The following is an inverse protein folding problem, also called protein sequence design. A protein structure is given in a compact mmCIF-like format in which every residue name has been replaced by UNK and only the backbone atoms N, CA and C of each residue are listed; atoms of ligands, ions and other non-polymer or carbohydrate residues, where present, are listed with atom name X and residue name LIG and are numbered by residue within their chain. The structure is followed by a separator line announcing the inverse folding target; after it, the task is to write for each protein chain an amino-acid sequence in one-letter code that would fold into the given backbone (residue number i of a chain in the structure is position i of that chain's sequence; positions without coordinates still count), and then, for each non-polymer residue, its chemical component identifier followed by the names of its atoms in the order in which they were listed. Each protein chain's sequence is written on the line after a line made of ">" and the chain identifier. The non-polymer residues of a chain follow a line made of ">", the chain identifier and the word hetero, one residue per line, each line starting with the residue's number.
data_IF_213252259820
#
_entry.id   IF_213252259820
#
_cell.length_a   1.000
_cell.length_b   1.000
_cell.length_c   1.000
_cell.angle_alpha   90.00
_cell.angle_beta   90.00
_cell.angle_gamma   90.00
#
_symmetry.space_group_name_H-M   'P 1'
#
loop_
_entity.id
_entity.type
_entity.pdbx_description
1 polymer ?
#
# COMPACT_ATOMS: atom_id res chain seq x y z
N UNK A 1 7.24 15.84 -5.48
CA UNK A 1 7.52 14.13 -5.13
C UNK A 1 7.27 13.30 -3.80
N UNK A 2 6.79 12.63 -3.51
CA UNK A 2 7.31 11.72 -1.83
C UNK A 2 8.84 11.20 -1.72
N UNK A 3 9.51 11.26 -1.21
CA UNK A 3 10.88 10.67 -0.86
C UNK A 3 10.54 9.60 -0.06
N UNK A 4 10.98 8.05 -0.52
CA UNK A 4 11.33 7.42 1.00
C UNK A 4 12.95 7.61 1.57
N UNK A 5 12.76 7.76 2.89
CA UNK A 5 14.60 8.11 3.33
C UNK A 5 14.32 6.75 4.15
N UNK A 6 14.00 6.22 4.82
CA UNK A 6 14.28 5.22 5.39
C UNK A 6 13.06 3.66 6.06
N UNK A 7 13.33 2.31 5.77
CA UNK A 7 12.97 1.59 5.99
C UNK A 7 13.46 0.62 7.16
N UNK A 8 12.63 0.25 8.20
CA UNK A 8 13.06 -0.56 9.56
C UNK A 8 12.17 -1.74 8.99
N UNK A 9 12.61 -3.11 9.35
CA UNK A 9 12.07 -4.29 9.66
C UNK A 9 12.38 -4.73 10.59
N UNK A 10 11.42 -5.69 11.28
CA UNK A 10 11.31 -6.57 12.65
C UNK A 10 10.93 -7.71 12.18
N UNK A 11 11.47 -9.03 12.45
CA UNK A 11 10.77 -10.22 12.45
C UNK A 11 10.16 -10.22 11.30
N UNK A 12 10.28 -9.98 9.93
CA UNK A 12 9.30 -9.79 8.86
C UNK A 12 9.97 -10.85 7.59
N UNK A 13 9.53 -11.50 7.22
CA UNK A 13 9.22 -12.53 5.99
C UNK A 13 10.59 -13.04 6.80
N UNK A 14 11.75 -12.70 5.64
CA UNK A 14 13.15 -13.07 5.37
C UNK A 14 14.05 -12.62 6.53
N UNK A 15 13.20 -11.63 7.00
CA UNK A 15 14.21 -10.69 7.95
C UNK A 15 14.02 -11.47 9.85
N UNK A 16 14.88 -11.94 9.84
CA UNK A 16 14.78 -11.48 11.67
C UNK A 16 15.62 -10.93 12.07
N UNK A 17 14.69 -10.39 13.40
CA UNK A 17 15.60 -9.50 14.31
C UNK A 17 15.06 -7.99 13.42
N UNK A 18 16.28 -6.94 13.66
CA UNK A 18 15.92 -5.56 13.46
C UNK A 18 17.01 -5.88 11.63
N UNK A 19 16.52 -5.48 10.54
CA UNK A 19 16.90 -4.70 9.82
C UNK A 19 16.85 -3.36 9.19
N UNK A 20 17.79 -2.64 8.80
CA UNK A 20 17.34 -1.08 8.55
C UNK A 20 18.11 -0.82 7.31
N UNK A 21 17.50 -0.13 6.30
CA UNK A 21 17.68 0.75 4.97
C UNK A 21 17.63 2.00 4.83
N UNK A 22 18.65 2.38 4.54
CA UNK A 22 18.97 4.06 4.47
C UNK A 22 18.74 4.00 2.87
N UNK A 23 17.54 4.75 2.49
CA UNK A 23 16.90 5.34 1.25
C UNK A 23 17.18 6.89 0.67
N UNK A 24 17.95 7.53 1.98
CA UNK A 24 18.33 9.03 1.70
C UNK A 24 19.49 9.12 0.30
N UNK A 25 18.65 10.25 -0.26
CA UNK A 25 19.89 10.33 -1.44
C UNK A 25 19.94 12.14 -1.72
N UNK A 26 21.01 12.09 -2.71
CA UNK A 26 21.56 13.50 -2.92
C UNK A 26 21.45 14.31 -3.91
N UNK A 27 22.03 15.01 -4.74
CA UNK A 27 21.77 15.82 -5.41
C UNK A 27 22.84 15.06 -6.72
N UNK A 28 23.65 14.65 -6.33
CA UNK A 28 24.81 14.11 -7.12
C UNK A 28 24.75 12.22 -6.79
N UNK A 29 23.89 11.49 -6.02
CA UNK A 29 23.69 10.33 -5.97
C UNK A 29 22.23 9.67 -5.26
N UNK A 30 21.39 9.96 -6.49
CA UNK A 30 20.24 9.58 -6.70
C UNK A 30 19.45 8.62 -6.76
N UNK A 31 20.21 7.45 -7.06
CA UNK A 31 19.92 6.11 -7.53
C UNK A 31 20.37 5.09 -6.38
N UNK A 32 19.60 4.01 -5.94
CA UNK A 32 20.02 3.47 -4.74
C UNK A 32 19.77 2.20 -5.31
N UNK A 33 21.07 0.86 -5.50
CA UNK A 33 20.85 -0.34 -5.99
C UNK A 33 20.65 -1.26 -4.77
N UNK A 34 19.50 -1.93 -4.66
CA UNK A 34 19.52 -3.25 -4.01
C UNK A 34 19.80 -4.57 -4.55
N UNK A 35 20.47 -4.72 -4.06
CA UNK A 35 21.99 -6.37 -4.79
C UNK A 35 20.95 -7.67 -3.73
N UNK A 36 21.30 -8.44 -4.44
CA UNK A 36 20.70 -9.62 -3.42
C UNK A 36 21.05 -10.64 -4.44
N UNK A 37 21.07 -12.16 -3.80
CA UNK A 37 20.71 -13.49 -4.65
C UNK A 37 19.07 -13.87 -4.34
N UNK A 38 18.59 -14.69 -5.08
CA UNK A 38 17.19 -14.83 -5.26
C UNK A 38 16.93 -15.58 -4.02
N UNK A 39 15.50 -15.17 -3.39
CA UNK A 39 15.44 -15.39 -2.13
C UNK A 39 16.34 -14.84 -0.94
N UNK A 40 16.90 -13.98 -1.32
CA UNK A 40 17.50 -12.86 -0.35
C UNK A 40 16.97 -11.67 0.39
N UNK A 41 15.15 -11.51 0.12
CA UNK A 41 14.37 -10.95 0.86
C UNK A 41 13.75 -9.53 0.03
N UNK A 42 14.09 -9.27 -1.36
CA UNK A 42 13.87 -7.86 -2.04
C UNK A 42 12.48 -7.96 -1.98
N UNK A 43 11.71 -8.80 -2.71
CA UNK A 43 10.39 -8.43 -2.69
C UNK A 43 9.52 -8.47 -1.21
N UNK A 44 10.60 -8.90 0.02
CA UNK A 44 9.88 -9.11 0.88
C UNK A 44 10.27 -7.59 1.40
N UNK A 45 11.11 -6.75 1.33
CA UNK A 45 11.52 -5.42 1.22
C UNK A 45 10.50 -4.62 0.49
N UNK A 46 9.97 -5.24 -0.52
CA UNK A 46 8.95 -3.94 -1.55
C UNK A 46 7.52 -4.29 -0.57
N UNK A 47 6.90 -5.56 -0.52
CA UNK A 47 6.03 -5.77 -0.02
C UNK A 47 5.67 -5.19 1.26
N UNK A 48 7.11 -4.67 2.48
CA UNK A 48 6.98 -4.29 3.59
C UNK A 48 6.34 -2.96 3.42
N UNK A 49 7.41 -2.37 2.56
CA UNK A 49 6.87 -0.50 2.01
C UNK A 49 5.62 -0.48 1.78
N UNK A 50 5.16 -1.30 1.14
CA UNK A 50 3.48 -1.23 0.31
C UNK A 50 2.81 -1.35 1.40
N UNK A 51 2.94 -2.34 2.66
CA UNK A 51 2.35 -2.15 3.29
C UNK A 51 2.42 -1.62 4.69
N UNK A 52 3.01 -0.72 4.95
CA UNK A 52 3.34 0.31 5.64
C UNK A 52 2.26 1.51 5.05
N UNK A 53 2.47 1.85 4.18
CA UNK A 53 1.64 3.00 3.23
C UNK A 53 0.54 2.47 3.38
N UNK A 54 0.23 1.38 3.00
CA UNK A 54 -1.67 1.23 2.46
C UNK A 54 -2.52 0.18 3.42
N UNK A 55 -1.46 -0.51 4.38
CA UNK A 55 -2.04 -1.80 5.14
C UNK A 55 -2.67 -2.63 4.68
N UNK A 56 -4.50 -3.18 5.00
CA UNK A 56 -4.80 -4.02 4.65
C UNK A 56 -5.17 -3.76 2.69
N UNK A 57 -5.23 -2.49 2.66
CA UNK A 57 -5.53 -2.41 0.91
C UNK A 57 -4.06 -3.49 0.22
N UNK A 58 -2.93 -2.95 0.81
CA UNK A 58 -1.54 -3.81 -0.22
C UNK A 58 -1.90 -5.11 -0.19
N UNK A 59 -3.08 -5.64 -0.21
CA UNK A 59 -3.76 -6.81 -0.65
C UNK A 59 -4.91 -6.47 -0.96
N UNK A 60 -5.58 -5.42 -1.50
CA UNK A 60 -6.54 -5.44 -1.85
C UNK A 60 -8.10 -5.60 -1.18
N UNK A 61 -7.49 -5.86 0.71
CA UNK A 61 -8.48 -6.01 1.60
C UNK A 61 -8.75 -4.48 2.10
N UNK A 62 -10.43 -4.70 1.64
CA UNK A 62 -10.86 -3.28 2.28
C UNK A 62 -10.87 -3.01 3.84
N UNK A 63 -10.32 -3.82 4.21
CA UNK A 63 -10.52 -4.08 6.09
C UNK A 63 -9.04 -4.81 6.99
N UNK A 64 -9.26 -4.81 8.01
CA UNK A 64 -8.74 -5.78 9.17
C UNK A 64 -9.21 -7.06 9.04
N UNK A 65 -9.68 -7.72 8.06
CA UNK A 65 -10.55 -9.05 8.25
C UNK A 65 -9.58 -10.28 8.11
N UNK A 66 -10.39 -11.36 8.45
CA UNK A 66 -9.19 -12.76 8.86
C UNK A 66 -8.62 -12.98 7.91
N UNK A 67 -8.58 -13.00 6.33
CA UNK A 67 -8.02 -12.81 4.96
C UNK A 67 -6.76 -12.10 5.52
N UNK A 68 -6.80 -10.98 6.05
CA UNK A 68 -5.70 -9.72 6.01
C UNK A 68 -4.76 -10.44 7.40
N UNK A 69 -5.31 -10.76 8.35
CA UNK A 69 -4.60 -11.28 9.11
C UNK A 69 -3.90 -12.88 9.43
N UNK A 70 -4.42 -13.54 8.25
CA UNK A 70 -4.13 -14.67 7.79
C UNK A 70 -2.88 -14.46 6.91
N UNK A 71 -2.89 -13.31 5.94
CA UNK A 71 -1.75 -12.87 5.57
C UNK A 71 -0.56 -12.36 6.33
N UNK A 72 -1.25 -11.43 7.06
CA UNK A 72 0.13 -10.56 8.00
C UNK A 72 1.05 -12.10 9.03
N UNK A 73 0.16 -13.37 9.16
CA UNK A 73 1.06 -14.31 9.85
C UNK A 73 1.75 -14.89 9.03
N UNK A 74 1.49 -14.86 7.59
CA UNK A 74 2.81 -15.51 6.93
C UNK A 74 3.89 -14.35 6.28
N UNK A 75 3.72 -13.36 6.96
CA UNK A 75 4.81 -12.42 6.48
C UNK A 75 5.23 -12.31 7.82
N UNK A 76 5.45 -12.78 9.26
CA UNK A 76 5.68 -13.31 10.21
C UNK A 76 7.49 -13.98 9.69
N UNK A 77 8.07 -13.67 10.20
CA UNK A 77 9.63 -14.72 10.35
C UNK A 77 9.06 -15.76 10.51
N UNK A 78 9.43 -16.78 9.76
CA UNK A 78 9.30 -18.22 10.39
C UNK A 78 10.23 -18.55 12.17
N UNK A 79 11.25 -17.79 12.42
CA UNK A 79 11.99 -18.59 13.57
C UNK A 79 11.18 -17.66 14.72
N UNK A 80 11.31 -16.36 14.44
CA UNK A 80 10.13 -15.44 15.19
C UNK A 80 8.78 -16.11 15.48
N UNK A 81 8.38 -16.58 14.70
CA UNK A 81 7.04 -17.40 15.16
C UNK A 81 7.28 -18.61 15.76
N UNK A 82 8.18 -19.22 16.23
CA UNK A 82 7.72 -20.30 16.81
C UNK A 82 8.11 -19.88 18.03
N UNK A 83 7.89 -18.84 18.82
CA UNK A 83 8.21 -17.87 20.14
C UNK A 83 6.38 -17.69 20.49
N UNK A 84 6.27 -17.93 21.93
CA UNK A 84 4.83 -17.75 22.44
C UNK A 84 4.64 -16.28 21.98
N UNK A 85 5.45 -15.46 21.94
CA UNK A 85 4.66 -13.82 21.75
C UNK A 85 5.78 -13.91 20.54
N UNK A 86 5.08 -13.68 19.13
CA UNK A 86 5.71 -13.17 18.11
C UNK A 86 4.79 -11.58 18.19
N UNK A 87 6.44 -10.69 17.29
CA UNK A 87 6.00 -9.46 16.89
C UNK A 87 6.63 -9.02 16.02
N UNK A 88 5.95 -8.15 15.14
CA UNK A 88 6.75 -8.50 13.91
C UNK A 88 6.41 -6.49 13.53
N UNK A 89 7.12 -5.81 13.12
CA UNK A 89 6.71 -4.36 12.50
C UNK A 89 7.43 -4.49 10.78
N UNK A 90 6.68 -3.27 10.42
CA UNK A 90 7.50 -2.32 9.33
C UNK A 90 7.54 -0.78 10.06
N UNK A 91 8.32 -0.38 9.79
CA UNK A 91 8.31 1.19 10.17
C UNK A 91 9.22 1.93 8.98
N UNK A 92 8.79 2.93 8.47
CA UNK A 92 9.43 3.99 7.26
C UNK A 92 8.97 5.28 7.41
N UNK A 93 10.17 5.91 6.80
CA UNK A 93 10.54 7.50 7.08
C UNK A 93 10.30 7.70 5.51
N UNK A 94 9.14 8.88 5.82
CA UNK A 94 9.04 9.50 4.34
C UNK A 94 9.00 10.91 4.60
N UNK A 95 9.58 11.87 3.22
CA UNK A 95 9.00 12.87 2.74
C UNK A 95 7.98 13.38 1.92
N UNK A 96 7.33 14.01 2.30
CA UNK A 96 5.14 14.54 1.07
C UNK A 96 5.35 16.07 1.17
N UNK A 97 4.92 15.97 -0.21
CA UNK A 97 4.88 17.69 -0.39
C UNK A 97 3.84 17.87 0.44
N UNK A 98 4.05 18.84 1.56
CA UNK A 98 2.58 19.62 2.22
C UNK A 98 2.73 21.27 1.84
N UNK A 99 1.65 21.96 1.10
CA UNK A 99 0.97 23.08 0.55
C UNK A 99 3.18 23.46 -0.07
N UNK A 100 3.41 24.35 0.02
CA UNK A 100 4.69 24.66 0.07
C UNK A 100 6.18 24.43 0.42
N UNK A 101 5.67 23.57 1.35
CA UNK A 101 7.14 22.35 1.83
C UNK A 101 7.44 21.34 1.99
N UNK A 102 7.77 20.47 2.28
CA UNK A 102 7.96 19.50 2.73
C UNK A 102 7.64 18.97 3.88
N UNK A 103 6.92 17.95 4.53
CA UNK A 103 7.16 17.33 5.94
C UNK A 103 7.47 16.06 5.85
N UNK A 104 8.22 15.28 6.84
CA UNK A 104 8.67 14.34 6.88
C UNK A 104 7.83 13.65 8.16
N UNK A 105 7.40 12.35 8.15
CA UNK A 105 6.42 11.49 8.85
C UNK A 105 7.27 10.05 8.57
N UNK A 106 7.42 9.62 10.07
CA UNK A 106 7.43 8.23 10.55
C UNK A 106 5.96 7.35 10.52
N UNK A 107 6.08 6.40 9.92
CA UNK A 107 4.67 5.42 9.24
C UNK A 107 4.90 3.94 10.17
N UNK A 108 4.52 3.65 11.33
CA UNK A 108 4.58 2.34 12.10
C UNK A 108 3.55 1.56 12.04
N UNK A 109 3.64 0.42 11.35
CA UNK A 109 2.76 -0.61 11.84
C UNK A 109 3.48 -1.64 12.57
N UNK A 110 2.42 -2.16 13.31
CA UNK A 110 3.37 -3.41 14.21
C UNK A 110 1.73 -4.50 14.76
N UNK A 111 2.24 -5.91 14.29
CA UNK A 111 1.21 -6.81 14.49
C UNK A 111 2.14 -7.64 15.75
N UNK A 112 1.29 -7.88 16.86
CA UNK A 112 1.51 -8.96 17.88
C UNK A 112 0.95 -10.00 17.87
N UNK A 113 0.96 -11.15 17.52
CA UNK A 113 0.64 -12.77 17.66
C UNK A 113 0.41 -13.05 19.07
N UNK A 114 -0.70 -13.25 19.48
CA UNK A 114 -0.84 -14.00 20.53
C UNK A 114 -2.61 -14.04 20.88
N UNK A 115 -2.67 -15.08 21.51
CA UNK A 115 -3.87 -15.64 21.86
C UNK A 115 -4.70 -16.32 20.73
N UNK A 116 -3.51 -16.97 19.67
CA UNK A 116 -4.25 -16.99 18.21
C UNK A 116 -4.76 -16.03 17.38
N UNK A 117 -4.36 -14.62 17.77
CA UNK A 117 -5.46 -13.43 16.68
C UNK A 117 -3.81 -12.87 16.63
N UNK A 118 -4.13 -12.11 15.42
CA UNK A 118 -3.25 -10.70 15.17
C UNK A 118 -3.67 -9.83 15.10
N UNK A 119 -3.09 -8.66 16.59
CA UNK A 119 -3.12 -7.05 16.84
C UNK A 119 -2.22 -6.63 16.28
N UNK A 120 -3.13 -5.67 15.53
CA UNK A 120 -2.14 -4.30 14.56
C UNK A 120 -2.32 -3.22 16.00
N UNK A 121 -1.19 -2.66 15.71
CA UNK A 121 -0.70 -1.22 16.26
C UNK A 121 -0.56 -0.82 15.25
N UNK A 122 -1.12 0.95 15.09
CA UNK A 122 -0.58 1.71 13.45
C UNK A 122 -0.78 2.86 14.26
N UNK A 123 0.25 3.86 14.21
CA UNK A 123 0.58 5.36 14.60
C UNK A 123 1.71 5.67 13.37
N UNK A 124 1.15 6.93 13.27
CA UNK A 124 2.13 8.16 12.22
C UNK A 124 2.90 9.25 13.19
N UNK A 125 3.78 9.26 12.88
CA UNK A 125 4.36 10.75 13.77
C UNK A 125 5.04 11.51 12.99
N UNK A 126 5.19 12.76 13.14
CA UNK A 126 6.06 13.56 12.59
C UNK A 126 6.99 14.56 13.57
N UNK A 127 7.50 15.40 13.45
CA UNK A 127 8.49 16.31 13.92
C UNK A 127 7.69 17.01 15.64
N UNK A 128 6.72 16.91 15.76
CA UNK A 128 6.35 17.34 16.89
C UNK A 128 5.40 15.95 17.46
N UNK A 129 5.79 14.99 16.94
CA UNK A 129 5.26 13.80 18.21
C UNK A 129 4.43 12.62 16.77
N UNK A 130 3.62 11.79 17.87
CA UNK A 130 2.36 10.79 17.30
C UNK A 130 1.55 11.68 16.76
N UNK A 131 0.91 11.64 15.64
CA UNK A 131 -0.11 11.88 15.13
C UNK A 131 -1.52 11.80 16.23
N UNK A 132 -2.53 12.67 16.85
CA UNK A 132 -3.95 11.66 17.44
C UNK A 132 -4.52 11.25 15.96
N UNK A 133 -5.58 10.28 16.29
CA UNK A 133 -6.27 9.58 15.83
C UNK A 133 -6.99 9.82 14.37
N UNK A 134 -7.42 11.22 14.82
CA UNK A 134 -7.84 12.16 13.81
C UNK A 134 -6.61 12.70 12.57
N UNK A 135 -5.23 13.10 13.29
CA UNK A 135 -4.61 13.81 12.09
C UNK A 135 -3.87 12.42 11.37
N UNK A 136 -4.51 11.76 12.07
CA UNK A 136 -3.50 10.41 11.65
C UNK A 136 -4.59 9.73 10.00
N UNK A 137 -5.48 9.79 10.39
CA UNK A 137 -6.50 9.78 9.30
C UNK A 137 -6.39 10.79 7.93
N UNK A 138 -6.78 11.71 8.21
CA UNK A 138 -6.30 12.97 7.72
C UNK A 138 -4.87 12.74 6.52
N UNK A 139 -3.56 12.45 7.46
CA UNK A 139 -2.55 12.03 6.97
C UNK A 139 -2.88 10.96 5.80
N UNK A 140 -3.16 9.92 6.05
CA UNK A 140 -3.84 8.63 5.24
C UNK A 140 -4.43 8.95 4.26
N UNK A 141 -5.69 9.69 3.92
CA UNK A 141 -6.27 10.26 2.79
C UNK A 141 -5.58 11.38 2.10
N UNK A 142 -4.68 11.93 2.80
CA UNK A 142 -3.72 13.02 1.90
C UNK A 142 -2.59 12.10 1.62
N UNK A 143 -1.72 10.83 2.15
CA UNK A 143 -1.11 9.71 1.47
C UNK A 143 -1.41 9.32 0.32
N UNK A 144 -3.06 8.96 -0.25
CA UNK A 144 -3.61 8.39 -0.66
C UNK A 144 -3.90 9.42 -2.11
N UNK A 145 -3.85 10.39 -1.75
CA UNK A 145 -3.17 11.51 -2.97
C UNK A 145 -2.46 11.44 -3.48
N UNK A 146 -1.60 11.25 -2.61
CA UNK A 146 0.05 11.35 -3.46
C UNK A 146 0.32 10.35 -4.08
N UNK A 147 0.18 9.82 -3.58
CA UNK A 147 0.42 8.06 -3.72
C UNK A 147 -1.12 6.80 -3.77
N UNK A 148 -1.88 7.15 -4.74
CA UNK A 148 -2.62 6.55 -4.43
C UNK A 148 -2.31 4.58 -4.56
N UNK A 149 -3.40 3.67 -3.89
CA UNK A 149 -2.70 2.74 -3.96
C UNK A 149 -2.79 1.90 -4.92
N UNK A 150 -3.69 1.89 -6.29
CA UNK A 150 -3.66 0.69 -7.52
C UNK A 150 -2.77 1.92 -8.61
N UNK A 151 -1.38 2.85 -7.95
CA UNK A 151 -0.67 3.32 -8.47
C UNK A 151 1.06 3.21 -8.07
N UNK A 152 0.91 2.42 -6.85
CA UNK A 152 1.80 1.61 -6.29
C UNK A 152 3.07 0.90 -7.27
N UNK A 153 1.94 0.40 -7.97
CA UNK A 153 2.79 -0.79 -8.97
C UNK A 153 3.53 0.03 -10.08
N UNK A 154 3.12 1.12 -10.73
CA UNK A 154 3.73 1.84 -11.46
C UNK A 154 5.07 2.85 -11.38
N UNK A 155 5.32 2.68 -9.61
CA UNK A 155 6.46 3.47 -8.87
C UNK A 155 7.03 2.13 -8.59
N UNK A 156 6.86 1.39 -7.96
CA UNK A 156 7.83 0.55 -7.40
C UNK A 156 7.80 -1.00 -8.65
N UNK A 157 8.58 -1.27 -8.77
CA UNK A 157 8.69 -2.59 -9.65
C UNK A 157 9.84 -3.61 -9.18
N UNK A 158 9.09 -4.64 -9.24
CA UNK A 158 9.71 -5.91 -9.05
C UNK A 158 10.88 -6.14 -9.72
N UNK A 159 12.37 -6.16 -10.19
CA UNK A 159 12.90 -6.18 -11.20
C UNK A 159 13.07 -7.57 -12.04
N UNK A 160 12.48 -8.71 -11.73
CA UNK A 160 11.84 -9.76 -12.39
C UNK A 160 10.33 -9.75 -13.32
N UNK A 161 9.54 -8.88 -12.44
CA UNK A 161 8.58 -7.96 -13.30
C UNK A 161 8.98 -6.90 -14.67
N UNK A 162 10.33 -6.66 -14.24
CA UNK A 162 10.69 -5.63 -15.57
C UNK A 162 10.70 -6.61 -16.70
N UNK A 163 11.38 -7.81 -16.82
CA UNK A 163 11.21 -8.55 -18.42
C UNK A 163 10.18 -8.40 -19.11
N UNK A 164 9.17 -9.04 -18.06
CA UNK A 164 7.89 -8.93 -19.20
C UNK A 164 7.33 -7.96 -19.30
N UNK A 165 7.08 -6.66 -18.56
CA UNK A 165 6.99 -5.42 -19.24
C UNK A 165 7.37 -4.64 -20.42
N UNK A 166 8.67 -5.26 -20.80
CA UNK A 166 9.32 -4.64 -22.16
C UNK A 166 8.86 -5.96 -23.52
N UNK A 167 8.36 -6.43 -22.87
CA UNK A 167 7.35 -7.69 -24.55
C UNK A 167 6.24 -6.41 -25.12
N UNK A 168 6.56 -5.85 -26.18
CA UNK A 168 5.83 -5.62 -27.16
C UNK A 168 4.32 -4.73 -26.52
N UNK A 169 3.88 -5.55 -26.17
CA UNK A 169 2.59 -5.81 -26.21
C UNK A 169 1.50 -5.86 -24.60
N UNK A 170 2.76 -5.97 -23.80
CA UNK A 170 2.22 -6.04 -22.48
C UNK A 170 2.82 -4.08 -21.96
N UNK A 171 3.93 -3.94 -22.14
CA UNK A 171 4.62 -2.59 -22.51
C UNK A 171 3.16 -1.28 -22.80
N UNK A 172 2.64 -1.78 -24.15
CA UNK A 172 1.93 -0.70 -24.46
C UNK A 172 0.30 -0.83 -23.53
N UNK A 173 0.29 -1.89 -23.16
CA UNK A 173 -1.22 -1.84 -22.45
C UNK A 173 -1.32 -1.27 -20.79
N UNK A 174 0.27 -1.60 -20.55
CA UNK A 174 0.96 -1.25 -19.02
C UNK A 174 0.91 0.41 -19.20
N UNK A 175 1.03 1.34 -19.99
CA UNK A 175 1.29 2.15 -20.10
C UNK A 175 -0.16 3.08 -20.27
N UNK A 176 -0.80 2.46 -21.65
CA UNK A 176 -2.24 2.77 -21.11
C UNK A 176 -2.91 3.06 -20.08
N UNK A 177 -3.13 1.75 -19.39
CA UNK A 177 -3.67 1.77 -17.80
C UNK A 177 -3.15 2.33 -16.89
N UNK A 178 -1.70 3.04 -17.02
CA UNK A 178 -1.31 3.88 -16.48
C UNK A 178 -1.78 5.70 -16.45
N UNK A 179 -1.58 5.76 -17.89
CA UNK A 179 -2.12 7.20 -18.05
C UNK A 179 -3.81 6.94 -17.53
N UNK A 180 -5.21 6.28 -18.00
CA UNK A 180 -6.13 6.08 -17.71
C UNK A 180 -6.03 6.52 -16.19
N UNK A 181 -5.45 5.72 -15.51
CA UNK A 181 -5.42 5.83 -13.96
C UNK A 181 -4.99 7.15 -13.58
N UNK A 182 -3.92 7.80 -13.95
CA UNK A 182 -3.62 8.96 -13.92
C UNK A 182 -4.63 9.71 -14.33
N UNK A 183 -5.24 9.43 -15.08
CA UNK A 183 -6.47 10.44 -15.93
C UNK A 183 -7.70 10.46 -15.11
N UNK A 184 -7.69 9.52 -14.03
CA UNK A 184 -8.83 9.38 -12.87
C UNK A 184 -10.12 8.56 -14.12
N UNK A 185 -9.82 7.76 -15.28
CA UNK A 185 -10.70 7.38 -15.93
C UNK A 185 -11.72 6.21 -15.25
N UNK A 186 -10.56 5.49 -14.75
CA UNK A 186 -11.03 4.21 -13.87
C UNK A 186 -12.31 4.98 -13.08
N UNK A 187 -12.02 5.80 -12.23
CA UNK A 187 -13.70 6.62 -11.85
C UNK A 187 -14.60 6.83 -12.66
N UNK A 188 -14.74 7.33 -14.05
CA UNK A 188 -15.35 7.45 -14.83
C UNK A 188 -16.58 5.79 -15.09
N UNK A 189 -15.22 4.70 -15.31
CA UNK A 189 -15.36 3.59 -15.74
C UNK A 189 -16.43 3.00 -14.47
N UNK A 190 -16.18 3.35 -13.16
CA UNK A 190 -16.68 2.88 -11.88
C UNK A 190 -18.24 3.62 -11.89
N UNK A 191 -17.99 4.48 -12.01
CA UNK A 191 -19.58 5.16 -12.33
C UNK A 191 -20.47 5.29 -12.98
N UNK A 192 -20.00 4.89 -14.45
CA UNK A 192 -20.57 4.20 -15.86
C UNK A 192 -21.22 3.10 -15.26
N UNK A 193 -20.42 1.91 -14.12
CA UNK A 193 -21.03 0.73 -14.00
C UNK A 193 -22.14 1.11 -12.61
N UNK A 194 -22.00 1.84 -12.25
CA UNK A 194 -22.96 2.56 -10.74
C UNK A 194 -23.95 2.65 -11.62
N UNK A 195 -23.83 3.62 -12.17
CA UNK A 195 -25.08 4.05 -13.54
C UNK A 195 -26.25 3.03 -13.82
N UNK A 196 -25.07 2.15 -14.92
CA UNK A 196 -25.82 1.11 -15.94
C UNK A 196 -26.52 0.17 -14.97
N UNK A 197 -26.15 -0.46 -13.80
CA UNK A 197 -26.22 -1.06 -12.37
C UNK A 197 -28.01 -0.40 -12.11
N UNK A 198 -27.89 0.92 -11.44
CA UNK A 198 -29.30 1.58 -11.24
C UNK A 198 -29.92 1.65 -12.34
N UNK A 199 -29.95 1.60 -13.57
CA UNK A 199 -30.60 1.86 -15.06
C UNK A 199 -31.59 0.52 -15.06
N UNK A 200 -30.88 -0.76 -15.01
CA UNK A 200 -30.72 -1.98 -15.17
C UNK A 200 -31.92 -2.70 -13.98
N UNK A 201 -32.18 -1.99 -12.51
CA UNK A 201 -32.83 -2.01 -11.94
C UNK A 201 -34.32 -1.39 -11.73
N UNK A 202 -34.69 -0.86 -12.71
CA UNK A 202 -36.07 0.10 -12.18
C UNK A 202 -37.16 -1.06 -12.96
N UNK A 203 -37.86 -1.92 -12.36
CA UNK A 203 -38.97 -2.26 -12.99
C UNK A 203 -39.71 -0.87 -12.94
N UNK A 204 -39.91 -0.30 -14.10
CA UNK A 204 -41.26 0.56 -14.42
C UNK A 204 -42.61 -0.46 -14.03
N UNK A 205 -42.68 -0.02 -12.65
CA UNK A 205 -43.89 -0.41 -12.27
C UNK A 205 -45.60 -0.36 -13.26
N UNK A 206 -45.22 -1.74 -13.81
CA UNK A 206 -46.68 -1.66 -15.03
C UNK A 206 -47.94 -0.81 -14.25
N UNK A 207 -48.33 -0.15 -13.23
CA UNK A 207 -49.23 0.83 -12.70
C UNK A 207 -48.92 1.81 -13.19
N UNK A 208 -47.61 2.65 -13.49
CA UNK A 208 -47.69 3.60 -13.97
C UNK A 208 -48.36 4.10 -15.58
N UNK A 209 -48.80 2.93 -16.32
CA UNK A 209 -49.13 2.45 -17.37
C UNK A 209 -50.64 2.97 -17.27
N UNK A 210 -51.28 2.56 -16.41
CA UNK A 210 -52.62 2.14 -16.29
C UNK A 210 -53.04 4.02 -15.90
N UNK A 211 -52.52 4.84 -14.95
CA UNK A 211 -52.86 6.11 -14.89
C UNK A 211 -52.83 7.15 -15.51
N UNK A 212 -52.53 7.17 -17.23
CA UNK A 212 -52.10 7.51 -18.37
C UNK A 212 -53.65 7.68 -19.22
N UNK A 213 -54.36 6.68 -19.38
CA UNK A 213 -55.79 6.68 -20.34
C UNK A 213 -56.60 6.46 -19.08
#
# INVERSE_FOLDING_TARGET
>A
PMELKRVELYNFSSYAGKSTFDFSTSKDKNIILIGGNNGAGKTSLFTAIKLALYGPLCFRYQGKNAQYSARIKELMNHDAFMGTDVKTYVEIEVTLPLHQNYSTYTIHREWNYSGQKVHEIYWVSDKAGVLSPRDRDYFQNYLFTVIPPNMFEFFFFDGEEISDFFSDSSYNSYIKNAVLTLCGYDTFSLIKKFCDGYIGEDPIDERSHQLME
#
